data_IF_578218193440
#
_entry.id   IF_578218193440
#
_cell.length_a   1.000
_cell.length_b   1.000
_cell.length_c   1.000
_cell.angle_alpha   90.00
_cell.angle_beta   90.00
_cell.angle_gamma   90.00
#
_symmetry.space_group_name_H-M   'P 1'
#
loop_
_entity.id
_entity.type
_entity.pdbx_description
1 polymer ?
#
# COMPACT_ATOMS: atom_id res chain seq x y z
N UNK A 1 -16.33 -16.45 30.24
CA UNK A 1 -16.24 -15.25 29.61
C UNK A 1 -17.17 -15.32 27.83
N UNK A 2 -17.81 -14.33 27.20
CA UNK A 2 -17.85 -14.03 26.07
C UNK A 2 -17.25 -12.86 25.13
N UNK A 3 -17.33 -12.56 23.88
CA UNK A 3 -17.27 -12.08 23.05
C UNK A 3 -18.75 -10.97 23.15
N UNK A 4 -18.44 -9.65 22.34
CA UNK A 4 -19.19 -8.65 21.86
C UNK A 4 -20.23 -9.48 20.87
N UNK A 5 -20.05 -10.22 19.94
CA UNK A 5 -20.61 -11.03 19.02
C UNK A 5 -21.50 -11.56 19.41
N UNK A 6 -21.23 -12.55 20.38
CA UNK A 6 -22.05 -13.60 21.33
C UNK A 6 -22.86 -12.83 21.92
N UNK A 7 -22.13 -11.88 22.84
CA UNK A 7 -23.56 -10.55 23.84
C UNK A 7 -24.88 -10.05 22.70
N UNK A 8 -24.05 -10.02 21.62
CA UNK A 8 -25.24 -9.29 20.51
C UNK A 8 -26.31 -10.10 20.34
N UNK A 9 -25.76 -11.49 20.51
CA UNK A 9 -26.78 -12.49 19.71
C UNK A 9 -28.14 -12.65 21.63
N UNK A 10 -27.08 -12.76 22.03
CA UNK A 10 -28.02 -12.52 23.77
C UNK A 10 -28.56 -11.52 23.87
N UNK A 11 -28.54 -10.32 23.04
CA UNK A 11 -29.62 -9.08 23.76
C UNK A 11 -30.59 -9.15 22.74
N UNK A 12 -30.07 -9.57 21.92
CA UNK A 12 -31.40 -10.30 20.73
C UNK A 12 -32.73 -10.89 21.08
N UNK A 13 -33.60 -10.12 21.00
CA UNK A 13 -34.96 -10.69 21.51
C UNK A 13 -35.39 -11.86 20.41
N UNK A 14 -34.62 -12.57 19.63
CA UNK A 14 -34.93 -13.25 18.59
C UNK A 14 -33.74 -14.40 18.48
N UNK A 15 -32.72 -14.15 19.90
CA UNK A 15 -31.76 -14.98 19.99
C UNK A 15 -32.14 -15.41 20.92
N UNK A 16 -31.16 -16.88 20.78
CA UNK A 16 -30.74 -18.28 21.93
C UNK A 16 -31.57 -17.97 23.64
N UNK A 17 -31.32 -16.48 23.90
CA UNK A 17 -31.64 -16.49 24.82
C UNK A 17 -32.90 -15.48 25.45
N UNK A 18 -33.77 -15.19 24.02
CA UNK A 18 -34.72 -14.06 24.56
C UNK A 18 -34.32 -13.18 24.75
N UNK A 19 -33.27 -12.47 24.55
CA UNK A 19 -32.77 -11.31 24.80
C UNK A 19 -32.39 -11.19 26.81
N UNK A 20 -32.42 -12.13 26.97
CA UNK A 20 -31.96 -12.70 28.66
C UNK A 20 -30.84 -12.62 28.55
N UNK A 21 -29.91 -11.65 29.37
CA UNK A 21 -27.99 -11.88 30.11
C UNK A 21 -27.92 -12.72 30.99
N UNK A 22 -27.44 -14.34 30.45
CA UNK A 22 -27.29 -14.65 31.28
C UNK A 22 -26.01 -15.05 31.34
N UNK A 23 -25.18 -15.99 32.49
CA UNK A 23 -24.47 -16.71 32.53
C UNK A 23 -24.07 -18.15 32.13
N UNK A 24 -22.92 -17.87 30.89
CA UNK A 24 -23.04 -19.37 30.02
C UNK A 24 -23.41 -20.78 30.89
N UNK A 25 -22.37 -20.53 31.85
CA UNK A 25 -22.17 -21.75 33.30
C UNK A 25 -22.86 -22.13 33.62
N UNK A 26 -23.92 -21.75 33.75
CA UNK A 26 -25.34 -21.67 34.82
C UNK A 26 -26.50 -21.25 34.96
N UNK A 27 -26.71 -20.31 33.86
CA UNK A 27 -27.35 -20.24 33.15
C UNK A 27 -28.58 -18.84 33.86
N UNK A 28 -27.44 -18.24 35.11
CA UNK A 28 -28.26 -17.64 35.75
C UNK A 28 -28.12 -15.70 35.46
N UNK A 29 -28.86 -14.79 36.09
CA UNK A 29 -28.62 -13.81 35.39
C UNK A 29 -27.21 -12.55 35.86
N UNK A 30 -26.84 -12.23 34.72
CA UNK A 30 -25.79 -11.87 35.07
C UNK A 30 -25.31 -9.88 35.48
N UNK A 31 -25.52 -9.57 36.76
CA UNK A 31 -26.03 -8.76 37.78
C UNK A 31 -24.52 -8.01 37.53
N UNK A 32 -23.25 -8.11 37.56
CA UNK A 32 -21.51 -7.20 37.23
C UNK A 32 -21.29 -7.92 35.70
N UNK A 33 -20.75 -6.87 34.98
CA UNK A 33 -20.47 -7.22 33.69
C UNK A 33 -19.16 -6.04 33.55
N UNK A 34 -18.25 -6.72 33.41
CA UNK A 34 -16.88 -6.08 32.94
C UNK A 34 -16.59 -6.47 31.18
N UNK A 35 -16.32 -5.20 30.44
CA UNK A 35 -16.21 -5.34 28.72
C UNK A 35 -14.61 -4.87 29.40
N UNK A 36 -13.94 -5.44 28.30
CA UNK A 36 -12.68 -5.55 28.12
C UNK A 36 -12.36 -5.16 27.02
N UNK A 37 -12.20 -3.97 26.40
CA UNK A 37 -11.43 -3.35 25.14
C UNK A 37 -10.09 -3.64 24.63
N UNK A 38 -10.12 -3.54 23.50
CA UNK A 38 -8.65 -3.89 22.30
C UNK A 38 -8.50 -5.30 22.90
N UNK A 39 -9.14 -6.20 22.88
CA UNK A 39 -8.64 -7.64 23.16
C UNK A 39 -8.38 -7.94 21.40
N UNK A 40 -7.15 -8.39 21.65
CA UNK A 40 -6.56 -8.41 19.98
C UNK A 40 -6.03 -7.42 19.32
N UNK A 41 -6.40 -6.45 19.67
CA UNK A 41 -5.98 -5.01 18.59
C UNK A 41 -5.45 -3.83 19.23
N UNK A 42 -4.52 -3.16 18.49
CA UNK A 42 -3.42 -3.06 19.28
C UNK A 42 -2.53 -3.53 20.56
N UNK A 43 -2.21 -4.14 19.66
CA UNK A 43 -1.53 -5.43 20.40
C UNK A 43 -0.74 -5.84 19.35
N UNK A 44 0.72 -5.69 19.53
CA UNK A 44 1.88 -5.96 18.64
C UNK A 44 2.30 -7.21 18.53
N UNK A 45 1.66 -8.28 19.58
CA UNK A 45 1.88 -9.57 19.58
C UNK A 45 0.42 -10.23 18.45
N UNK A 46 -0.64 -9.47 18.21
CA UNK A 46 -1.64 -10.24 17.57
C UNK A 46 -1.90 -8.96 16.38
N UNK A 47 -2.51 -8.04 16.63
CA UNK A 47 -3.02 -7.15 15.44
C UNK A 47 -2.61 -5.66 15.75
N UNK A 48 -1.85 -4.87 15.34
CA UNK A 48 -1.07 -3.76 15.39
C UNK A 48 -2.32 -2.53 15.49
N UNK A 49 -3.33 -2.93 14.16
CA UNK A 49 -4.42 -1.93 14.27
C UNK A 49 -5.28 -1.74 15.03
N UNK A 50 -6.39 -0.84 15.07
CA UNK A 50 -7.47 -0.65 15.72
C UNK A 50 -8.76 -1.27 14.77
N UNK A 51 -9.89 -1.60 15.49
CA UNK A 51 -10.89 -2.04 14.89
C UNK A 51 -11.97 -1.58 14.60
N UNK A 52 -11.77 0.26 15.12
CA UNK A 52 -12.74 1.11 15.32
C UNK A 52 -13.67 1.63 15.43
N UNK A 53 -14.44 0.41 15.45
CA UNK A 53 -16.06 0.23 16.29
C UNK A 53 -16.14 -0.39 17.56
N UNK A 54 -15.22 -1.45 17.95
CA UNK A 54 -15.33 -1.99 19.37
C UNK A 54 -16.05 -1.29 20.58
N UNK A 55 -15.24 0.12 20.62
CA UNK A 55 -15.78 1.10 21.76
C UNK A 55 -17.26 1.30 21.20
N UNK A 56 -18.33 1.87 19.99
CA UNK A 56 -19.45 2.03 20.07
C UNK A 56 -19.96 0.72 20.44
N UNK A 57 -19.19 -0.21 19.77
CA UNK A 57 -20.46 -1.66 20.14
C UNK A 57 -20.36 -1.67 21.60
N UNK A 58 -19.85 -1.80 22.05
CA UNK A 58 -19.28 -1.85 23.44
C UNK A 58 -20.59 -0.74 24.58
N UNK A 59 -20.33 1.06 24.09
CA UNK A 59 -21.27 1.47 24.39
C UNK A 59 -23.02 1.38 24.21
N UNK A 60 -23.25 1.03 23.26
CA UNK A 60 -24.19 0.21 22.52
C UNK A 60 -24.64 -0.66 23.30
N UNK A 61 -23.80 -1.91 23.55
CA UNK A 61 -24.70 -2.87 24.59
C UNK A 61 -24.54 -2.27 26.36
N UNK A 62 -23.55 -1.74 26.59
CA UNK A 62 -23.69 -1.20 27.95
C UNK A 62 -25.08 -0.52 28.27
N UNK A 63 -25.18 0.67 27.17
CA UNK A 63 -26.47 1.15 27.60
C UNK A 63 -27.61 0.21 26.90
N UNK A 64 -28.07 -0.36 26.23
CA UNK A 64 -28.98 -1.69 26.21
C UNK A 64 -29.30 -2.35 27.58
N UNK A 65 -28.23 -2.50 27.59
CA UNK A 65 -28.43 -3.58 29.46
C UNK A 65 -28.92 -2.31 30.32
N UNK A 66 -28.52 -1.53 30.41
CA UNK A 66 -28.70 -0.75 31.56
C UNK A 66 -30.14 -0.16 31.28
N UNK A 67 -30.51 -0.02 30.12
CA UNK A 67 -31.78 0.17 29.50
C UNK A 67 -32.74 -0.83 30.21
N UNK A 68 -32.44 -2.18 29.93
CA UNK A 68 -33.19 -3.44 30.38
C UNK A 68 -33.11 -3.67 31.71
N UNK A 69 -31.86 -3.53 32.48
CA UNK A 69 -31.86 -4.32 33.50
C UNK A 69 -30.91 -2.43 34.65
N UNK A 70 -31.75 -2.19 35.16
CA UNK A 70 -30.88 -0.83 35.80
C UNK A 70 -29.92 -0.75 36.65
N UNK A 71 -29.97 -1.61 37.71
CA UNK A 71 -29.51 -2.18 38.46
C UNK A 71 -28.82 -2.92 38.45
N UNK A 72 -27.87 -3.37 36.93
CA UNK A 72 -26.74 -4.06 36.87
C UNK A 72 -25.38 -3.01 36.63
N UNK A 73 -24.48 -3.89 37.29
CA UNK A 73 -23.25 -2.89 37.38
C UNK A 73 -22.55 -3.37 35.67
N UNK A 74 -22.38 -2.17 35.40
CA UNK A 74 -21.15 -2.52 34.02
C UNK A 74 -20.14 -1.57 34.15
N UNK A 75 -19.43 -2.08 34.12
CA UNK A 75 -17.97 -1.76 33.78
C UNK A 75 -17.23 -2.01 32.21
N UNK A 76 -16.46 -0.70 31.94
CA UNK A 76 -15.90 -0.77 30.46
C UNK A 76 -13.99 -0.68 31.10
N UNK A 77 -13.53 -1.20 30.75
CA UNK A 77 -12.07 -1.13 30.93
C UNK A 77 -11.78 -1.14 29.46
N UNK A 78 -10.47 0.20 29.65
CA UNK A 78 -10.57 0.56 27.94
C UNK A 78 -8.99 1.24 28.67
N UNK A 79 -8.26 1.36 26.99
CA UNK A 79 -7.31 2.41 26.67
C UNK A 79 -7.62 3.79 26.42
N UNK A 80 -8.24 3.92 25.40
CA UNK A 80 -9.18 5.36 24.61
C UNK A 80 -10.48 5.08 24.25
N UNK A 81 -11.20 5.68 24.93
CA UNK A 81 -12.42 5.43 24.18
C UNK A 81 -11.99 6.63 22.62
N UNK A 82 -12.75 5.75 21.39
CA UNK A 82 -12.98 6.04 20.37
C UNK A 82 -14.13 5.95 19.86
N UNK A 83 -14.83 7.53 19.77
CA UNK A 83 -16.59 8.11 19.63
C UNK A 83 -16.18 8.67 18.10
N UNK A 84 -15.79 8.40 16.85
CA UNK A 84 -14.97 9.20 16.13
C UNK A 84 -15.91 9.61 15.04
N UNK A 85 -17.24 8.92 15.25
CA UNK A 85 -18.41 9.65 14.44
C UNK A 85 -19.52 10.57 14.65
N UNK A 86 -20.10 11.48 13.58
CA UNK A 86 -21.49 12.40 14.11
C UNK A 86 -22.29 11.73 15.43
N UNK A 87 -21.67 12.46 16.32
CA UNK A 87 -23.09 11.93 17.57
C UNK A 87 -22.53 10.94 18.32
N UNK A 88 -21.49 10.52 17.81
CA UNK A 88 -20.89 8.89 18.98
C UNK A 88 -20.89 9.37 20.23
N UNK A 89 -19.76 10.98 20.71
CA UNK A 89 -19.61 11.22 21.66
C UNK A 89 -21.24 10.72 22.54
N UNK A 90 -22.26 11.56 22.22
CA UNK A 90 -23.03 11.38 23.00
C UNK A 90 -23.96 10.23 23.43
N UNK A 91 -23.06 8.63 22.81
CA UNK A 91 -23.52 7.61 23.15
C UNK A 91 -22.72 7.45 24.51
N UNK A 92 -20.97 7.86 24.45
CA UNK A 92 -20.18 7.92 25.84
C UNK A 92 -21.04 8.85 26.80
N UNK A 93 -21.28 10.15 26.81
CA UNK A 93 -22.39 10.68 27.84
C UNK A 93 -23.30 9.82 28.25
N UNK A 94 -24.30 9.75 27.79
CA UNK A 94 -25.52 9.04 28.01
C UNK A 94 -25.28 7.52 28.23
N UNK A 95 -23.71 6.81 27.98
CA UNK A 95 -23.52 5.64 28.90
C UNK A 95 -23.24 6.17 30.44
N UNK A 96 -22.20 7.06 30.53
CA UNK A 96 -22.07 7.44 32.14
C UNK A 96 -23.37 7.84 33.03
N UNK A 97 -24.35 8.62 32.15
CA UNK A 97 -25.49 8.93 32.77
C UNK A 97 -26.44 8.06 33.45
N UNK A 98 -26.52 7.08 32.60
CA UNK A 98 -27.14 6.02 32.71
C UNK A 98 -26.30 4.99 33.94
N UNK A 99 -24.93 5.71 34.57
CA UNK A 99 -24.10 4.64 35.38
C UNK A 99 -23.30 3.42 35.07
N UNK A 100 -22.84 3.66 33.71
CA UNK A 100 -21.77 2.44 33.21
C UNK A 100 -20.14 3.47 33.85
N UNK A 101 -20.18 2.38 34.32
CA UNK A 101 -18.23 3.01 34.94
C UNK A 101 -17.44 2.49 33.99
N UNK A 102 -16.35 3.52 34.03
CA UNK A 102 -15.02 3.23 32.79
C UNK A 102 -13.64 3.18 33.93
N UNK A 103 -12.86 2.37 33.51
CA UNK A 103 -11.88 2.30 34.01
C UNK A 103 -10.83 2.27 33.27
N UNK A 104 -9.84 3.35 33.33
CA UNK A 104 -9.02 3.80 32.19
C UNK A 104 -7.65 2.74 32.61
N UNK A 105 -7.12 1.38 31.66
CA UNK A 105 -6.67 0.81 31.74
C UNK A 105 -7.10 -0.19 31.31
N UNK A 106 -6.05 -1.30 30.86
CA UNK A 106 -5.84 -2.29 30.12
C UNK A 106 -5.79 -3.51 31.10
N UNK A 107 -6.59 -4.63 31.22
CA UNK A 107 -6.44 -5.64 31.90
C UNK A 107 -5.62 -6.39 32.30
N UNK A 108 -4.59 -6.59 32.60
CA UNK A 108 -3.70 -7.68 32.81
C UNK A 108 -4.00 -9.47 32.86
N UNK A 109 -4.84 -9.69 33.59
CA UNK A 109 -5.33 -11.16 33.49
C UNK A 109 -7.25 -11.02 33.76
N UNK A 110 -7.36 -12.05 33.70
CA UNK A 110 -8.77 -12.62 34.06
C UNK A 110 -8.50 -13.92 34.67
N UNK A 111 -8.90 -13.84 35.96
CA UNK A 111 -8.68 -15.10 36.84
C UNK A 111 -10.02 -15.63 37.49
N UNK A 112 -10.56 -17.30 37.62
CA UNK A 112 -11.83 -17.39 37.92
C UNK A 112 -11.87 -17.82 39.22
N UNK A 113 -12.43 -17.20 40.12
CA UNK A 113 -12.51 -18.00 41.42
C UNK A 113 -13.31 -19.19 41.70
N UNK A 114 -13.38 -20.02 41.95
CA UNK A 114 -13.85 -21.67 42.44
C UNK A 114 -14.94 -21.53 43.42
N UNK A 115 -14.38 -20.73 44.38
CA UNK A 115 -15.25 -20.65 45.54
C UNK A 115 -16.41 -19.61 45.13
N UNK A 116 -16.26 -18.52 44.91
CA UNK A 116 -17.41 -17.14 44.79
C UNK A 116 -18.35 -17.44 43.29
N UNK A 117 -17.71 -18.52 42.78
CA UNK A 117 -18.13 -18.81 40.99
C UNK A 117 -18.27 -17.50 40.28
N UNK A 118 -16.78 -16.64 40.39
CA UNK A 118 -17.36 -15.42 40.08
C UNK A 118 -15.91 -15.32 38.62
N UNK A 119 -15.93 -14.28 37.97
CA UNK A 119 -14.41 -14.14 37.43
C UNK A 119 -13.52 -13.01 38.29
N UNK A 120 -13.06 -12.96 37.82
CA UNK A 120 -12.21 -11.60 38.67
C UNK A 120 -11.16 -10.95 37.49
N UNK A 121 -11.47 -9.87 37.34
CA UNK A 121 -10.64 -9.16 36.16
C UNK A 121 -9.55 -8.00 36.72
N UNK A 122 -8.03 -8.15 36.64
CA UNK A 122 -7.48 -7.14 37.29
C UNK A 122 -6.61 -6.17 36.62
N UNK A 123 -6.78 -5.01 36.80
CA UNK A 123 -6.75 -3.96 36.03
C UNK A 123 -5.75 -3.01 36.95
N UNK A 124 -4.93 -2.04 35.98
CA UNK A 124 -4.19 -1.01 36.80
C UNK A 124 -5.31 0.39 36.29
N UNK A 125 -5.83 0.92 37.27
CA UNK A 125 -6.15 2.23 36.55
C UNK A 125 -5.55 3.41 36.46
N UNK A 126 -5.14 4.00 35.17
CA UNK A 126 -4.39 4.82 35.23
C UNK A 126 -4.76 6.26 35.77
N UNK A 127 -5.72 6.17 35.84
CA UNK A 127 -6.16 7.84 36.50
C UNK A 127 -5.91 7.97 37.87
N UNK A 128 -6.26 6.15 38.62
CA UNK A 128 -6.36 6.52 40.33
C UNK A 128 -5.42 5.95 40.76
N UNK A 129 -3.81 5.35 39.57
CA UNK A 129 -2.90 5.16 39.96
C UNK A 129 -2.82 3.88 40.71
N UNK A 130 -3.47 2.76 41.00
CA UNK A 130 -3.98 1.69 42.01
C UNK A 130 -4.16 0.40 40.86
N UNK A 131 -4.10 -0.77 41.10
CA UNK A 131 -4.58 -2.07 40.74
C UNK A 131 -5.86 -2.18 41.44
N UNK A 132 -6.93 -2.83 40.60
CA UNK A 132 -8.40 -2.78 41.10
C UNK A 132 -8.88 -4.46 40.49
N UNK A 133 -9.17 -5.27 41.43
CA UNK A 133 -9.51 -6.36 41.47
C UNK A 133 -11.18 -6.30 41.06
N UNK A 134 -11.50 -6.31 39.65
CA UNK A 134 -13.21 -6.52 39.16
C UNK A 134 -13.86 -7.62 39.25
N UNK A 135 -14.33 -8.39 40.45
CA UNK A 135 -15.38 -9.13 40.37
C UNK A 135 -16.33 -8.80 39.43
N UNK A 136 -16.74 -9.63 38.49
CA UNK A 136 -17.58 -10.09 37.31
C UNK A 136 -18.58 -11.40 37.51
N UNK A 137 -19.83 -11.24 37.36
CA UNK A 137 -20.48 -12.24 37.14
C UNK A 137 -20.26 -12.81 35.25
N UNK A 138 -20.06 -11.40 34.27
CA UNK A 138 -19.63 -11.77 33.36
C UNK A 138 -18.81 -11.13 32.25
N UNK A 139 -17.81 -11.44 31.66
CA UNK A 139 -16.64 -10.51 31.33
C UNK A 139 -17.15 -10.89 29.44
N UNK A 140 -16.89 -9.63 29.04
CA UNK A 140 -17.51 -9.38 27.60
C UNK A 140 -16.20 -8.89 27.09
N UNK A 141 -15.31 -9.61 26.23
CA UNK A 141 -14.32 -9.70 25.33
C UNK A 141 -14.87 -8.87 24.24
N UNK A 142 -13.82 -7.67 23.35
CA UNK A 142 -14.38 -6.84 22.17
C UNK A 142 -12.88 -6.95 21.70
N UNK A 143 -13.28 -8.14 20.63
CA UNK A 143 -11.88 -8.65 19.99
C UNK A 143 -12.11 -8.06 19.02
N UNK A 144 -10.65 -8.24 17.95
CA UNK A 144 -10.27 -7.91 16.74
C UNK A 144 -11.03 -7.97 15.57
N UNK A 145 -11.08 -7.02 14.86
CA UNK A 145 -12.25 -7.57 13.39
C UNK A 145 -10.57 -7.70 12.79
N UNK A 146 -10.74 -8.82 11.60
CA UNK A 146 -9.62 -8.93 11.03
C UNK A 146 -10.30 -9.34 9.71
N UNK A 147 -9.51 -9.80 8.46
CA UNK A 147 -9.59 -10.19 7.17
C UNK A 147 -10.53 -12.00 7.86
N UNK A 148 -11.41 -11.69 6.72
CA UNK A 148 -11.88 -13.01 6.47
C UNK A 148 -11.11 -14.56 6.00
N UNK A 149 -10.95 -15.70 6.64
CA UNK A 149 -10.65 -16.51 6.32
C UNK A 149 -9.72 -17.16 4.76
N UNK A 150 -10.68 -16.91 3.51
CA UNK A 150 -10.68 -16.89 2.53
C UNK A 150 -10.39 -15.32 1.82
N UNK A 151 -9.69 -15.05 1.77
CA UNK A 151 -9.28 -13.72 2.07
C UNK A 151 -8.15 -13.36 0.71
N UNK A 152 -7.26 -14.34 1.67
CA UNK A 152 -6.18 -14.64 0.36
C UNK A 152 -6.12 -15.65 -0.67
N UNK A 153 -7.17 -16.52 -0.33
CA UNK A 153 -7.22 -16.94 -2.16
C UNK A 153 -8.36 -16.09 -2.65
N UNK A 154 -9.08 -15.41 -2.06
CA UNK A 154 -9.77 -14.60 -2.87
C UNK A 154 -8.75 -13.42 -3.75
N UNK A 155 -7.85 -13.09 -3.28
CA UNK A 155 -6.62 -12.03 -3.57
C UNK A 155 -6.28 -12.80 -4.66
N UNK A 156 -5.75 -14.11 -4.51
CA UNK A 156 -5.30 -14.59 -5.66
C UNK A 156 -5.93 -14.89 -7.03
N UNK A 157 -7.24 -15.32 -6.60
CA UNK A 157 -7.92 -15.47 -7.39
C UNK A 157 -7.99 -14.23 -8.43
N UNK A 158 -8.35 -13.17 -7.84
CA UNK A 158 -8.63 -12.13 -8.52
C UNK A 158 -7.20 -10.95 -8.65
N UNK A 159 -6.39 -11.71 -8.43
CA UNK A 159 -4.99 -10.64 -8.57
C UNK A 159 -4.49 -9.77 -7.75
N UNK A 160 -5.35 -9.72 -6.85
CA UNK A 160 -5.40 -8.36 -5.90
C UNK A 160 -3.97 -8.31 -4.77
N UNK A 161 -3.65 -7.09 -4.54
CA UNK A 161 -2.40 -7.06 -3.34
C UNK A 161 -3.77 -7.20 -1.98
N UNK A 162 -3.05 -7.50 -1.20
CA UNK A 162 -3.24 -7.25 0.21
C UNK A 162 -3.01 -6.00 0.93
N UNK A 163 -2.95 -5.44 1.99
CA UNK A 163 -2.12 -4.29 2.90
C UNK A 163 -1.00 -5.52 3.67
N UNK A 164 -0.56 -4.65 4.69
CA UNK A 164 0.54 -4.88 5.79
C UNK A 164 -0.56 -5.62 6.89
N UNK A 165 -1.65 -5.28 6.66
CA UNK A 165 -2.93 -6.14 7.87
C UNK A 165 -3.52 -7.05 7.17
N UNK A 166 -3.74 -7.55 6.19
CA UNK A 166 -3.94 -8.89 5.45
C UNK A 166 -5.45 -8.62 4.63
N UNK A 167 -5.58 -6.71 4.86
CA UNK A 167 -6.91 -6.34 3.99
C UNK A 167 -6.82 -6.48 2.97
N UNK A 168 -7.90 -5.95 1.55
CA UNK A 168 -7.94 -5.73 0.47
C UNK A 168 -7.01 -4.12 0.22
N UNK A 169 -6.03 -3.81 -0.25
CA UNK A 169 -5.28 -2.75 -0.77
C UNK A 169 -6.09 -2.03 -1.64
N UNK A 170 -6.96 -0.71 -1.45
CA UNK A 170 -7.50 -0.06 -2.66
C UNK A 170 -6.20 0.39 -3.32
N UNK A 171 -6.47 1.29 -4.33
CA UNK A 171 -5.47 1.88 -5.31
C UNK A 171 -4.87 3.18 -4.53
N UNK A 172 -5.19 3.54 -3.74
CA UNK A 172 -4.76 5.22 -3.58
C UNK A 172 -6.35 5.45 -2.16
N UNK A 173 -5.61 5.67 -1.34
CA UNK A 173 -6.50 5.90 0.49
C UNK A 173 -7.15 6.85 0.22
N UNK A 174 -6.90 8.08 -0.75
CA UNK A 174 -7.44 9.47 -1.08
C UNK A 174 -8.29 9.73 -2.18
N UNK A 175 -7.82 9.48 -3.08
CA UNK A 175 -7.87 9.53 -4.18
C UNK A 175 -9.35 8.66 -4.71
N UNK A 176 -8.75 7.12 -4.78
CA UNK A 176 -9.40 6.23 -5.41
C UNK A 176 -9.90 4.83 -4.13
N UNK A 177 -10.22 5.02 -3.20
CA UNK A 177 -10.83 4.44 -1.61
C UNK A 177 -11.04 3.36 -2.34
N UNK A 178 -12.07 3.29 -3.41
CA UNK A 178 -13.24 1.97 -3.59
C UNK A 178 -12.63 1.50 -5.08
N UNK A 179 -11.11 1.46 -5.50
CA UNK A 179 -11.04 1.21 -6.54
C UNK A 179 -9.63 0.27 -6.66
N UNK A 180 -9.57 -0.80 -7.23
CA UNK A 180 -8.24 -1.62 -6.90
C UNK A 180 -7.39 -1.55 -8.17
N UNK A 181 -6.23 -2.00 -8.38
CA UNK A 181 -5.48 -1.56 -9.34
C UNK A 181 -5.54 -2.15 -10.33
N UNK A 182 -6.68 -3.75 -10.23
CA UNK A 182 -7.27 -4.11 -11.81
C UNK A 182 -8.29 -3.47 -11.97
N UNK A 183 -8.34 -2.49 -12.83
CA UNK A 183 -9.67 -2.17 -13.81
C UNK A 183 -11.09 -2.77 -13.64
N UNK A 184 -12.16 -2.45 -13.57
CA UNK A 184 -13.62 -3.31 -12.92
C UNK A 184 -13.52 -4.07 -11.64
N UNK A 185 -12.35 -4.05 -10.94
CA UNK A 185 -12.50 -4.69 -9.43
C UNK A 185 -12.66 -3.68 -8.96
N UNK A 186 -13.37 -3.31 -7.77
CA UNK A 186 -14.00 -2.26 -6.78
C UNK A 186 -13.83 -2.97 -5.51
N UNK A 187 -13.67 -1.91 -4.47
CA UNK A 187 -13.83 -3.04 -2.93
C UNK A 187 -14.99 -2.26 -2.20
N UNK A 188 -15.50 -2.31 -1.52
CA UNK A 188 -16.26 -2.17 -0.03
C UNK A 188 -16.30 -2.73 1.24
N UNK A 189 -16.85 -2.03 2.01
CA UNK A 189 -17.04 -2.61 3.56
C UNK A 189 -15.76 -3.03 4.28
N UNK A 190 -16.09 -3.91 5.34
CA UNK A 190 -15.12 -4.31 5.88
C UNK A 190 -13.85 -5.37 5.09
N UNK A 191 -14.03 -5.56 3.54
CA UNK A 191 -12.93 -6.25 3.07
C UNK A 191 -11.36 -5.24 3.00
N UNK A 192 -11.83 -3.92 3.36
CA UNK A 192 -10.45 -2.94 3.29
C UNK A 192 -10.17 -2.63 4.71
N UNK A 193 -10.65 -2.94 5.15
CA UNK A 193 -10.31 -2.03 7.12
C UNK A 193 -11.41 -2.57 7.72
N UNK A 194 -11.23 -2.62 9.50
CA UNK A 194 -12.57 -2.16 10.50
C UNK A 194 -13.15 -1.05 10.49
N UNK A 195 -14.38 -1.18 10.05
CA UNK A 195 -15.12 0.37 10.06
C UNK A 195 -17.09 -0.07 10.30
N UNK A 196 -17.66 1.22 10.92
CA UNK A 196 -19.24 0.72 10.98
C UNK A 196 -19.64 0.47 10.02
N UNK A 197 -21.11 0.42 9.98
CA UNK A 197 -22.37 0.61 9.21
C UNK A 197 -22.08 1.66 8.08
N UNK A 198 -22.37 2.87 8.49
CA UNK A 198 -22.39 3.89 8.21
C UNK A 198 -21.67 4.09 7.06
N UNK A 199 -20.30 3.87 7.54
CA UNK A 199 -18.74 4.01 6.40
C UNK A 199 -18.92 2.86 5.63
N UNK A 200 -19.41 2.02 6.21
CA UNK A 200 -19.22 0.54 4.80
C UNK A 200 -20.76 0.77 3.84
N UNK A 201 -21.64 1.57 3.99
CA UNK A 201 -22.64 2.30 3.30
C UNK A 201 -22.47 2.99 2.66
N UNK A 202 -21.50 4.25 2.68
CA UNK A 202 -21.14 4.94 1.70
C UNK A 202 -20.07 4.42 1.24
N UNK A 203 -19.00 3.41 1.56
CA UNK A 203 -18.30 2.80 0.88
C UNK A 203 -19.06 2.01 -0.44
N UNK A 204 -20.06 1.57 -0.22
CA UNK A 204 -21.23 0.58 -1.15
C UNK A 204 -21.40 1.26 -2.26
N UNK A 205 -21.81 2.39 -1.78
CA UNK A 205 -22.57 3.80 -2.75
C UNK A 205 -21.22 4.12 -3.71
N UNK A 206 -19.94 4.21 -3.13
CA UNK A 206 -19.16 5.08 -4.18
C UNK A 206 -18.52 3.85 -4.92
N UNK A 207 -18.13 2.25 -4.29
CA UNK A 207 -17.87 1.05 -5.39
C UNK A 207 -19.21 0.90 -6.38
N UNK A 208 -20.36 0.98 -5.91
CA UNK A 208 -21.50 0.42 -6.89
C UNK A 208 -21.94 2.15 -8.15
N UNK A 209 -21.73 3.60 -7.84
CA UNK A 209 -21.18 4.38 -8.51
C UNK A 209 -20.16 4.35 -9.85
N UNK A 210 -18.65 4.56 -8.98
CA UNK A 210 -17.64 3.45 -9.92
C UNK A 210 -17.75 2.44 -10.69
N UNK A 211 -18.33 1.55 -10.09
CA UNK A 211 -19.05 0.47 -11.67
C UNK A 211 -19.62 0.80 -12.59
N UNK A 212 -21.11 1.10 -12.01
CA UNK A 212 -21.89 1.92 -13.11
C UNK A 212 -21.49 2.56 -13.96
N UNK A 213 -20.47 3.32 -13.26
CA UNK A 213 -20.08 4.57 -14.65
C UNK A 213 -18.72 3.61 -15.45
N UNK A 214 -18.13 2.34 -15.16
CA UNK A 214 -17.21 1.11 -15.56
C UNK A 214 -18.20 0.83 -16.55
N UNK A 215 -19.41 0.34 -16.04
CA UNK A 215 -20.18 -0.50 -17.43
C UNK A 215 -20.69 0.64 -18.28
N UNK A 216 -21.51 1.71 -17.60
CA UNK A 216 -22.01 2.85 -19.27
C UNK A 216 -20.68 3.68 -19.95
N UNK A 217 -19.71 3.87 -19.77
CA UNK A 217 -18.97 4.25 -20.62
C UNK A 217 -19.01 3.29 -22.24
N UNK A 218 -19.19 2.18 -22.19
CA UNK A 218 -19.84 1.50 -22.94
C UNK A 218 -18.43 1.31 -24.03
N UNK A 219 -17.66 1.92 -23.96
CA UNK A 219 -16.25 1.53 -24.77
C UNK A 219 -14.94 1.63 -23.76
N UNK A 220 -13.93 1.43 -23.58
CA UNK A 220 -12.92 1.20 -22.97
C UNK A 220 -11.69 2.07 -23.60
N UNK A 221 -11.46 3.50 -23.59
CA UNK A 221 -10.16 4.29 -23.36
C UNK A 221 -9.03 4.10 -22.86
N UNK A 222 -8.41 3.40 -23.81
CA UNK A 222 -6.83 2.68 -23.46
C UNK A 222 -5.44 3.42 -23.71
N UNK A 223 -4.49 3.93 -23.20
CA UNK A 223 -3.65 4.56 -23.83
C UNK A 223 -3.24 3.84 -24.80
N UNK A 224 -2.59 3.48 -26.14
CA UNK A 224 -1.87 2.75 -26.68
C UNK A 224 -0.25 2.72 -26.80
N UNK A 225 0.36 3.54 -25.77
CA UNK A 225 2.07 3.08 -24.44
C UNK A 225 2.18 1.60 -24.66
N UNK A 226 1.43 0.38 -24.81
CA UNK A 226 1.51 -0.77 -24.41
C UNK A 226 2.92 -1.34 -25.50
N UNK A 227 3.05 -2.77 -24.87
CA UNK A 227 4.53 -3.03 -25.74
C UNK A 227 3.65 -4.25 -26.04
N UNK A 228 4.96 -4.32 -27.44
CA UNK A 228 4.36 -5.31 -28.42
C UNK A 228 5.48 -6.09 -28.82
N UNK A 229 5.58 -7.55 -29.29
CA UNK A 229 6.46 -8.35 -29.44
C UNK A 229 6.63 -8.61 -30.78
N UNK A 230 8.21 -8.55 -31.53
CA UNK A 230 8.57 -9.09 -32.58
C UNK A 230 8.29 -10.71 -32.21
N UNK A 231 7.51 -11.35 -33.30
CA UNK A 231 7.61 -12.72 -33.25
C UNK A 231 9.09 -13.58 -33.79
N UNK A 232 9.49 -12.69 -34.53
CA UNK A 232 10.66 -13.31 -35.74
C UNK A 232 11.69 -13.51 -34.48
N UNK A 233 12.10 -12.60 -33.17
CA UNK A 233 12.88 -12.39 -32.59
C UNK A 233 12.50 -13.00 -31.06
N UNK A 234 11.54 -13.29 -30.85
CA UNK A 234 11.03 -14.20 -29.41
C UNK A 234 11.50 -15.66 -29.43
N UNK A 235 12.21 -15.75 -28.85
CA UNK A 235 12.64 -16.72 -28.73
C UNK A 235 12.57 -17.76 -27.51
N UNK A 236 11.28 -18.00 -27.19
CA UNK A 236 10.40 -18.65 -25.70
C UNK A 236 10.97 -18.86 -24.31
N UNK A 237 12.04 -17.97 -23.95
CA UNK A 237 12.68 -17.86 -22.37
C UNK A 237 11.76 -17.41 -21.31
N UNK A 238 10.37 -17.02 -21.35
CA UNK A 238 9.38 -16.78 -20.56
C UNK A 238 9.87 -15.48 -18.96
N UNK A 239 11.11 -14.95 -19.63
CA UNK A 239 11.68 -14.06 -18.64
C UNK A 239 10.16 -13.03 -18.67
N UNK A 240 9.63 -12.40 -19.44
CA UNK A 240 8.49 -11.14 -19.85
C UNK A 240 7.67 -11.72 -19.22
N UNK A 241 6.96 -12.81 -19.28
CA UNK A 241 5.42 -13.26 -18.09
C UNK A 241 6.04 -13.09 -16.58
N UNK A 242 7.29 -13.58 -16.15
CA UNK A 242 7.65 -13.38 -14.84
C UNK A 242 7.63 -11.88 -14.41
N UNK A 243 8.67 -10.75 -15.03
CA UNK A 243 8.17 -9.58 -14.96
C UNK A 243 7.48 -8.78 -15.40
N UNK A 244 6.01 -8.94 -15.65
CA UNK A 244 5.06 -8.06 -15.69
C UNK A 244 4.44 -8.21 -14.42
N UNK A 245 4.25 -6.97 -13.71
CA UNK A 245 3.42 -7.14 -12.39
C UNK A 245 1.78 -6.73 -12.50
N UNK A 246 1.28 -6.96 -14.26
CA UNK A 246 -0.04 -6.33 -14.54
C UNK A 246 -0.56 -8.10 -14.92
N UNK A 247 0.31 -9.30 -15.04
CA UNK A 247 -0.26 -10.57 -15.75
C UNK A 247 -0.58 -10.14 -17.44
N UNK A 248 0.30 -9.47 -18.26
CA UNK A 248 -0.50 -8.45 -18.99
C UNK A 248 0.12 -9.55 -20.46
N UNK A 249 1.03 -10.74 -19.83
CA UNK A 249 1.78 -11.40 -21.23
C UNK A 249 1.81 -12.78 -21.07
N UNK A 250 1.15 -13.49 -22.35
CA UNK A 250 1.10 -14.98 -22.32
C UNK A 250 1.82 -15.49 -23.05
N UNK A 251 1.77 -16.79 -23.18
CA UNK A 251 2.57 -17.49 -24.23
C UNK A 251 1.88 -18.17 -25.48
N UNK A 252 1.72 -18.14 -26.33
CA UNK A 252 1.06 -18.75 -27.61
C UNK A 252 1.58 -19.93 -28.31
N UNK A 253 1.69 -20.69 -28.62
CA UNK A 253 1.91 -22.02 -29.73
C UNK A 253 1.88 -21.20 -30.95
N UNK A 254 3.40 -21.41 -31.06
CA UNK A 254 3.28 -20.78 -33.01
C UNK A 254 3.51 -22.27 -33.87
N UNK A 255 4.67 -22.83 -33.83
CA UNK A 255 4.88 -23.56 -34.41
C UNK A 255 5.86 -24.90 -34.03
N UNK A 256 5.90 -26.06 -34.47
CA UNK A 256 7.28 -26.87 -33.75
C UNK A 256 6.92 -26.85 -32.43
N UNK A 257 6.52 -26.77 -31.64
CA UNK A 257 6.68 -26.75 -30.07
C UNK A 257 7.35 -25.66 -29.22
N UNK A 258 7.22 -24.65 -30.34
CA UNK A 258 7.63 -23.37 -29.80
C UNK A 258 6.67 -21.90 -29.50
N UNK A 259 6.54 -21.41 -28.66
CA UNK A 259 6.04 -20.42 -28.00
C UNK A 259 6.44 -18.95 -28.12
N UNK A 260 5.30 -18.25 -28.53
CA UNK A 260 5.56 -16.41 -28.35
C UNK A 260 4.91 -15.89 -27.40
N UNK A 261 5.43 -15.23 -26.91
CA UNK A 261 4.96 -14.08 -26.08
C UNK A 261 4.02 -12.98 -26.60
N UNK A 262 2.89 -13.07 -26.37
CA UNK A 262 1.66 -11.87 -26.68
C UNK A 262 1.11 -11.62 -25.61
N UNK A 263 1.27 -10.12 -25.82
CA UNK A 263 1.03 -9.08 -24.81
C UNK A 263 -0.54 -8.66 -25.09
N UNK A 264 -1.19 -8.57 -23.90
CA UNK A 264 -2.79 -8.18 -23.67
C UNK A 264 -2.52 -6.40 -24.04
N UNK A 265 -3.12 -5.91 -25.14
CA UNK A 265 -3.02 -4.15 -25.27
C UNK A 265 -4.01 -3.88 -23.88
N UNK A 266 -5.19 -4.26 -23.31
CA UNK A 266 -6.25 -4.10 -22.47
C UNK A 266 -4.94 -4.16 -21.68
N UNK A 267 -4.20 -5.09 -20.56
CA UNK A 267 -3.85 -5.65 -19.61
C UNK A 267 -2.47 -4.55 -19.15
N UNK A 268 -2.12 -4.29 -20.53
CA UNK A 268 -0.33 -3.86 -20.24
C UNK A 268 -0.82 -2.38 -19.72
N UNK A 269 -0.05 -1.74 -18.82
CA UNK A 269 0.25 -0.41 -18.21
C UNK A 269 1.13 0.53 -18.90
N UNK A 270 1.82 -0.55 -19.95
CA UNK A 270 2.52 0.58 -20.71
C UNK A 270 4.01 1.21 -19.92
N UNK A 271 4.21 0.47 -18.62
CA UNK A 271 5.88 0.49 -17.96
C UNK A 271 7.15 0.37 -18.85
N UNK A 272 6.62 -1.27 -19.75
CA UNK A 272 7.86 -1.42 -20.45
C UNK A 272 8.86 -2.17 -19.52
N UNK A 273 8.49 -2.32 -18.58
CA UNK A 273 9.63 -3.49 -17.74
C UNK A 273 9.89 -4.66 -18.38
N UNK A 274 9.30 -4.98 -19.50
CA UNK A 274 9.46 -6.66 -20.15
C UNK A 274 10.58 -6.11 -21.17
N UNK A 275 10.30 -4.89 -21.60
CA UNK A 275 11.32 -4.52 -22.74
C UNK A 275 12.79 -4.52 -22.19
N UNK A 276 12.57 -3.82 -20.93
CA UNK A 276 13.97 -3.91 -20.63
C UNK A 276 14.17 -5.33 -20.05
N UNK A 277 14.02 -6.03 -19.91
CA UNK A 277 14.32 -7.14 -19.32
C UNK A 277 13.98 -8.59 -20.64
N UNK A 278 13.63 -8.25 -22.07
CA UNK A 278 13.83 -8.78 -23.07
C UNK A 278 15.49 -9.13 -23.34
N UNK A 279 15.87 -10.31 -23.26
CA UNK A 279 17.61 -10.52 -23.63
C UNK A 279 17.45 -10.38 -25.09
N UNK A 280 16.77 -10.71 -26.06
CA UNK A 280 17.41 -10.68 -27.23
C UNK A 280 16.15 -9.45 -28.17
N UNK A 281 15.66 -8.75 -27.10
CA UNK A 281 15.35 -7.40 -27.38
C UNK A 281 13.97 -7.42 -28.45
N UNK A 282 12.84 -8.67 -28.23
CA UNK A 282 11.92 -8.80 -29.37
C UNK A 282 10.86 -7.73 -28.94
N UNK A 283 10.37 -7.29 -27.49
CA UNK A 283 10.00 -6.42 -27.43
C UNK A 283 10.23 -4.98 -27.36
N UNK A 284 9.52 -4.03 -28.19
CA UNK A 284 8.97 -3.03 -27.96
C UNK A 284 8.13 -2.27 -27.31
N UNK A 285 8.19 -1.28 -26.28
CA UNK A 285 7.33 -0.06 -26.05
C UNK A 285 6.77 0.76 -27.24
N UNK A 286 5.63 0.79 -27.87
CA UNK A 286 4.72 1.77 -28.32
C UNK A 286 5.51 3.18 -28.23
N UNK A 287 5.43 3.75 -28.81
CA UNK A 287 5.90 5.41 -28.42
C UNK A 287 6.86 5.45 -27.95
N UNK A 288 8.38 4.20 -27.50
CA UNK A 288 9.05 4.05 -26.67
C UNK A 288 10.31 3.08 -27.27
N UNK A 289 9.98 3.09 -28.28
CA UNK A 289 10.84 2.14 -29.17
C UNK A 289 11.93 2.81 -28.97
N UNK A 290 13.16 1.33 -28.41
CA UNK A 290 15.07 1.85 -29.19
C UNK A 290 15.67 2.95 -29.59
N UNK A 291 15.27 2.84 -31.02
CA UNK A 291 15.62 3.98 -31.71
C UNK A 291 15.17 5.34 -31.06
N UNK A 292 13.81 5.63 -30.38
CA UNK A 292 13.07 6.96 -30.11
C UNK A 292 14.28 7.25 -28.86
N UNK A 293 14.81 6.61 -27.83
CA UNK A 293 15.14 6.40 -26.47
C UNK A 293 16.59 6.97 -27.20
N UNK A 294 17.42 6.55 -27.70
CA UNK A 294 18.73 6.40 -28.39
C UNK A 294 18.68 7.78 -29.00
N UNK A 295 18.11 8.48 -29.77
CA UNK A 295 17.63 9.44 -30.62
C UNK A 295 17.50 10.67 -29.53
N UNK A 296 16.66 10.73 -28.58
CA UNK A 296 16.55 11.87 -27.25
C UNK A 296 17.30 11.50 -26.69
N UNK A 297 18.14 10.44 -26.33
CA UNK A 297 19.79 10.86 -25.49
C UNK A 297 20.64 11.98 -26.00
N UNK A 298 21.26 11.07 -27.65
CA UNK A 298 21.96 11.94 -28.42
C UNK A 298 21.33 13.21 -28.38
N UNK A 299 20.31 13.62 -28.66
CA UNK A 299 20.24 14.68 -28.86
C UNK A 299 20.22 16.04 -28.07
N UNK A 300 19.98 15.29 -26.50
CA UNK A 300 20.11 16.03 -25.08
C UNK A 300 21.39 15.93 -24.96
N UNK A 301 22.53 15.39 -25.38
CA UNK A 301 23.93 15.58 -25.36
C UNK A 301 24.67 16.15 -26.29
N UNK A 302 23.71 16.46 -27.42
CA UNK A 302 24.85 16.56 -28.39
C UNK A 302 25.54 18.04 -28.86
N UNK A 303 24.96 18.79 -27.93
CA UNK A 303 25.10 20.37 -27.70
C UNK A 303 25.51 20.28 -25.97
N UNK A 304 26.84 20.49 -25.16
CA UNK A 304 27.39 21.34 -23.92
C UNK A 304 27.35 22.84 -24.15
N UNK A 305 26.55 24.03 -23.88
CA UNK A 305 26.35 25.07 -23.63
C UNK A 305 26.39 25.87 -22.31
N UNK A 306 27.28 25.18 -21.60
CA UNK A 306 27.66 24.87 -20.53
C UNK A 306 29.27 25.27 -19.64
N UNK A 307 29.37 25.80 -18.56
CA UNK A 307 30.72 25.51 -18.42
C UNK A 307 31.04 24.44 -17.48
N UNK A 308 29.97 23.53 -17.20
CA UNK A 308 30.33 22.53 -16.54
C UNK A 308 29.72 21.13 -17.37
N UNK A 309 30.75 19.59 -16.68
CA UNK A 309 30.04 18.32 -17.27
C UNK A 309 28.90 18.11 -17.50
N UNK A 310 28.43 17.64 -18.83
CA UNK A 310 26.89 17.50 -18.90
C UNK A 310 26.70 16.15 -17.80
N UNK A 311 25.44 16.23 -17.25
CA UNK A 311 24.99 15.63 -16.76
C UNK A 311 23.59 14.66 -17.25
N UNK A 312 23.17 13.47 -17.90
CA UNK A 312 21.74 12.96 -18.26
C UNK A 312 20.90 12.53 -16.88
N UNK A 313 19.69 13.51 -16.77
CA UNK A 313 19.24 12.47 -14.93
C UNK A 313 17.83 11.81 -16.48
N UNK A 314 18.14 10.71 -16.29
CA UNK A 314 16.97 10.00 -16.69
C UNK A 314 15.58 9.45 -15.67
N UNK A 315 14.81 9.91 -15.78
CA UNK A 315 13.24 10.30 -15.09
C UNK A 315 12.01 9.74 -15.34
N UNK A 316 11.55 8.30 -14.54
CA UNK A 316 10.16 8.13 -14.40
C UNK A 316 9.07 8.87 -14.72
N UNK A 317 8.22 9.12 -15.61
CA UNK A 317 7.13 9.77 -15.80
C UNK A 317 6.10 10.34 -14.67
N UNK A 318 6.59 9.34 -13.93
CA UNK A 318 5.49 9.35 -12.44
C UNK A 318 5.99 10.14 -11.32
N UNK A 319 6.96 9.60 -10.23
CA UNK A 319 7.18 10.12 -9.32
C UNK A 319 9.29 11.00 -10.19
N UNK A 320 9.85 10.76 -10.56
CA UNK A 320 11.13 11.10 -10.86
C UNK A 320 10.59 12.80 -11.61
N UNK A 321 9.66 12.90 -13.07
CA UNK A 321 9.95 13.87 -13.55
C UNK A 321 8.75 15.05 -12.62
N UNK A 322 7.76 14.03 -11.97
CA UNK A 322 6.77 15.04 -11.18
C UNK A 322 7.73 15.87 -10.22
N UNK A 323 9.27 15.09 -9.66
CA UNK A 323 10.03 16.16 -8.60
C UNK A 323 10.59 17.04 -9.43
N UNK A 324 11.34 16.40 -10.93
CA UNK A 324 11.72 17.60 -11.88
C UNK A 324 10.72 19.09 -11.80
N UNK A 325 9.35 18.28 -11.96
CA UNK A 325 8.46 19.59 -12.05
C UNK A 325 7.99 20.22 -10.58
N UNK A 326 8.19 20.00 -9.64
CA UNK A 326 7.92 20.03 -8.39
C UNK A 326 9.21 20.82 -8.01
N UNK A 327 10.20 20.24 -8.80
CA UNK A 327 11.65 21.76 -7.95
C UNK A 327 11.04 23.20 -8.90
N UNK A 328 10.97 23.17 -9.93
CA UNK A 328 10.70 24.30 -10.93
C UNK A 328 9.05 25.32 -9.97
N UNK A 329 8.08 24.23 -9.77
CA UNK A 329 7.02 24.90 -9.22
C UNK A 329 7.79 25.63 -7.41
N UNK A 330 8.24 24.78 -6.99
CA UNK A 330 9.13 25.44 -5.49
C UNK A 330 10.33 26.23 -5.75
N UNK A 331 10.72 27.29 -7.41
CA UNK A 331 11.42 27.94 -7.73
C UNK A 331 12.97 27.50 -7.18
N UNK A 332 13.25 26.19 -7.29
CA UNK A 332 14.04 25.45 -6.85
C UNK A 332 15.38 25.42 -7.71
N UNK A 333 16.72 26.20 -7.61
CA UNK A 333 17.42 25.89 -8.51
C UNK A 333 18.80 24.76 -8.50
N UNK A 334 18.62 24.08 -9.60
CA UNK A 334 19.91 23.23 -9.81
C UNK A 334 20.58 23.16 -11.08
N UNK A 335 21.77 22.72 -11.50
CA UNK A 335 22.80 23.24 -12.08
C UNK A 335 22.25 23.09 -13.80
N UNK A 336 22.20 23.73 -14.47
CA UNK A 336 22.24 23.95 -16.23
C UNK A 336 22.41 22.62 -16.85
N UNK A 337 23.47 22.32 -16.48
CA UNK A 337 24.20 21.47 -16.85
C UNK A 337 23.73 20.03 -17.36
N UNK A 338 22.31 19.68 -16.12
CA UNK A 338 21.50 18.89 -16.44
C UNK A 338 20.57 18.85 -16.94
N UNK A 339 20.35 17.92 -17.98
CA UNK A 339 19.65 17.21 -18.68
C UNK A 339 18.38 16.22 -18.83
N UNK A 340 17.35 16.36 -18.41
CA UNK A 340 16.27 15.85 -18.07
C UNK A 340 15.94 14.93 -19.29
N UNK A 341 15.89 13.57 -19.64
CA UNK A 341 15.01 12.59 -20.46
C UNK A 341 14.06 11.79 -19.62
N UNK A 342 13.04 11.93 -19.95
CA UNK A 342 11.73 11.49 -19.40
C UNK A 342 11.51 10.22 -20.43
N UNK A 343 11.62 8.49 -19.35
CA UNK A 343 10.87 7.60 -19.92
C UNK A 343 9.75 6.97 -19.19
N UNK A 344 8.72 6.13 -19.50
CA UNK A 344 7.40 6.12 -18.50
C UNK A 344 7.55 5.31 -17.43
N UNK A 345 9.12 4.78 -17.32
CA UNK A 345 9.47 4.12 -15.80
C UNK A 345 10.51 3.69 -15.93
N UNK A 346 11.66 4.02 -15.19
CA UNK A 346 13.15 3.68 -15.15
C UNK A 346 13.34 1.79 -15.46
N UNK A 347 12.14 1.13 -14.79
CA UNK A 347 12.19 -0.42 -15.73
C UNK A 347 12.45 -0.58 -16.97
N UNK A 348 12.00 0.42 -17.95
CA UNK A 348 12.10 0.07 -19.14
C UNK A 348 13.58 0.29 -19.60
N UNK A 349 14.55 0.53 -18.92
CA UNK A 349 15.45 0.87 -18.90
C UNK A 349 17.02 -0.50 -19.25
N UNK A 350 17.63 -0.64 -20.51
CA UNK A 350 18.57 -1.58 -20.76
C UNK A 350 19.96 -1.17 -20.25
N UNK A 351 20.68 -1.88 -19.07
CA UNK A 351 22.14 -1.86 -19.10
C UNK A 351 22.93 -0.88 -20.36
N UNK A 352 22.24 -1.93 -21.49
CA UNK A 352 23.26 -0.97 -22.61
C UNK A 352 22.68 0.74 -23.04
N UNK A 353 21.68 1.35 -22.49
CA UNK A 353 21.58 2.17 -23.19
C UNK A 353 21.99 3.82 -21.61
N UNK A 354 22.07 2.76 -20.76
CA UNK A 354 23.20 3.28 -19.61
C UNK A 354 24.75 3.52 -19.94
N UNK A 355 24.97 2.68 -20.77
CA UNK A 355 26.42 2.76 -21.42
C UNK A 355 26.24 3.72 -22.38
N UNK A 356 25.78 3.67 -23.63
CA UNK A 356 25.25 4.64 -24.25
C UNK A 356 25.47 5.95 -24.22
N UNK A 357 24.66 6.32 -22.47
CA UNK A 357 24.34 7.65 -22.08
C UNK A 357 26.29 8.67 -22.59
N UNK A 358 27.02 7.77 -21.43
CA UNK A 358 28.48 7.93 -21.53
C UNK A 358 28.92 7.97 -23.21
N UNK A 359 28.55 7.23 -23.99
CA UNK A 359 29.42 7.30 -25.27
C UNK A 359 28.49 8.18 -25.46
N UNK A 360 27.09 9.13 -25.74
CA UNK A 360 26.82 10.05 -25.97
C UNK A 360 27.05 10.96 -25.55
N UNK A 361 28.62 11.64 -25.00
CA UNK A 361 29.05 12.46 -23.93
C UNK A 361 28.00 13.04 -22.60
N UNK A 362 27.70 11.98 -22.21
CA UNK A 362 27.59 11.94 -20.66
C UNK A 362 28.35 12.41 -19.88
N UNK A 363 29.14 12.76 -19.11
CA UNK A 363 30.12 12.82 -17.86
C UNK A 363 29.58 12.77 -16.73
N UNK A 364 27.91 11.94 -16.04
CA UNK A 364 27.24 11.63 -15.68
C UNK A 364 26.03 11.24 -15.52
N UNK A 365 25.42 10.16 -14.98
CA UNK A 365 24.25 9.94 -15.16
C UNK A 365 23.05 9.49 -13.94
N UNK A 366 22.30 9.81 -13.71
CA UNK A 366 21.50 9.77 -12.86
C UNK A 366 20.03 9.30 -13.27
N UNK A 367 19.82 8.20 -12.52
CA UNK A 367 18.36 7.26 -12.93
C UNK A 367 17.28 7.56 -11.63
N UNK A 368 16.41 8.39 -11.78
CA UNK A 368 15.48 8.64 -11.12
C UNK A 368 13.93 7.91 -10.77
N UNK A 369 14.02 7.14 -10.19
CA UNK A 369 12.66 6.31 -9.71
C UNK A 369 11.96 6.59 -8.65
N UNK A 370 10.28 6.25 -8.86
CA UNK A 370 9.47 6.19 -7.43
C UNK A 370 10.67 5.26 -6.46
N UNK A 371 10.00 5.54 -5.07
CA UNK A 371 10.40 4.97 -4.17
C UNK A 371 9.88 3.36 -4.04
N UNK A 372 11.08 2.61 -3.40
CA UNK A 372 10.75 0.82 -3.99
C UNK A 372 9.59 0.56 -3.61
N UNK A 373 8.72 0.96 -2.42
CA UNK A 373 7.97 0.59 -1.81
C UNK A 373 6.62 1.53 -1.97
N UNK A 374 6.50 2.35 -3.18
CA UNK A 374 5.77 3.27 -3.84
C UNK A 374 5.91 3.10 -5.47
N UNK A 375 6.50 2.20 -5.92
CA UNK A 375 6.49 2.18 -6.97
C UNK A 375 5.22 2.33 -7.90
N UNK A 376 4.88 2.93 -8.74
CA UNK A 376 3.94 3.27 -9.51
C UNK A 376 3.44 2.24 -10.50
N UNK A 377 4.54 1.00 -11.14
CA UNK A 377 4.27 -0.11 -11.96
C UNK A 377 4.51 -1.07 -10.92
N UNK A 378 4.73 -1.00 -9.50
CA UNK A 378 5.51 -2.24 -8.57
C UNK A 378 6.75 -1.92 -8.66
N UNK A 379 7.27 -2.88 -9.29
CA UNK A 379 9.09 -3.48 -9.01
C UNK A 379 9.63 -2.54 -10.07
N UNK A 380 8.87 -1.62 -10.99
CA UNK A 380 10.36 -0.80 -12.33
C UNK A 380 11.35 -0.50 -11.40
N UNK A 381 10.97 0.80 -10.53
CA UNK A 381 12.57 1.02 -9.30
C UNK A 381 13.42 -0.30 -8.81
N UNK A 382 12.75 -0.99 -8.60
CA UNK A 382 13.95 -2.40 -7.60
C UNK A 382 14.69 -3.00 -8.73
N UNK A 383 14.09 -3.11 -10.59
CA UNK A 383 14.25 -3.76 -11.27
C UNK A 383 15.04 -2.78 -11.75
N UNK A 384 15.26 -1.29 -12.05
CA UNK A 384 15.86 -0.55 -12.00
C UNK A 384 17.33 -0.52 -11.24
N UNK A 385 17.29 -0.33 -10.14
CA UNK A 385 18.42 -0.50 -9.49
C UNK A 385 19.47 -1.24 -9.35
N UNK A 386 18.99 -3.09 -9.62
CA UNK A 386 19.68 -3.72 -9.53
C UNK A 386 20.40 -3.86 -11.41
N UNK A 387 19.70 -2.88 -12.38
CA UNK A 387 20.51 -2.73 -13.95
C UNK A 387 21.44 -1.76 -13.30
N UNK A 388 21.06 -0.88 -12.55
CA UNK A 388 22.08 0.52 -12.30
C UNK A 388 23.29 -0.10 -11.59
N UNK A 389 23.37 -0.94 -10.96
CA UNK A 389 24.29 -1.63 -9.96
C UNK A 389 25.41 -2.60 -10.74
N UNK A 390 24.26 -3.44 -11.97
CA UNK A 390 25.49 -4.10 -12.75
C UNK A 390 26.23 -3.13 -13.72
N UNK A 391 25.94 -2.07 -14.44
CA UNK A 391 26.28 -0.91 -15.28
C UNK A 391 27.23 -0.54 -14.35
N UNK A 392 27.12 0.02 -13.28
CA UNK A 392 28.60 0.16 -12.48
C UNK A 392 29.71 -0.52 -12.18
N UNK A 393 29.05 -1.83 -12.56
CA UNK A 393 30.04 -2.78 -12.67
C UNK A 393 31.09 -3.19 -13.34
N UNK A 394 30.20 -3.06 -15.15
CA UNK A 394 30.68 -2.85 -16.53
C UNK A 394 31.36 -2.00 -16.29
N UNK A 395 31.04 -0.62 -16.32
CA UNK A 395 31.77 0.96 -15.90
C UNK A 395 32.77 0.68 -15.86
N UNK A 396 33.18 0.03 -14.42
CA UNK A 396 34.16 -0.36 -14.14
C UNK A 396 35.35 -1.01 -14.78
N UNK A 397 34.68 -1.72 -15.72
CA UNK A 397 35.42 -2.41 -16.22
C UNK A 397 36.14 -1.97 -17.61
N UNK A 398 35.47 -1.18 -17.93
CA UNK A 398 35.46 -0.16 -19.28
C UNK A 398 36.82 1.09 -18.67
N UNK A 399 36.63 1.25 -17.43
CA UNK A 399 38.02 1.94 -16.71
C UNK A 399 37.41 3.11 -16.57
N UNK A 400 35.73 3.68 -16.39
CA UNK A 400 34.94 4.54 -16.47
C UNK A 400 35.02 4.40 -14.67
N UNK A 401 34.85 5.27 -14.05
CA UNK A 401 34.36 5.69 -12.34
C UNK A 401 32.74 5.37 -11.95
N UNK A 402 32.69 4.70 -11.58
CA UNK A 402 31.48 3.95 -11.34
C UNK A 402 30.87 5.05 -10.38
N UNK A 403 30.98 5.87 -9.63
CA UNK A 403 30.54 6.83 -8.85
C UNK A 403 29.82 8.17 -9.93
N UNK A 404 30.01 7.83 -11.29
CA UNK A 404 29.03 8.75 -12.45
C UNK A 404 28.22 8.30 -12.03
N UNK A 405 27.63 7.01 -12.11
CA UNK A 405 26.52 6.54 -12.23
C UNK A 405 25.56 6.27 -11.03
N UNK A 406 24.54 7.31 -10.63
CA UNK A 406 23.54 7.07 -9.50
C UNK A 406 22.12 7.07 -9.73
N UNK A 407 21.23 6.06 -8.85
CA UNK A 407 19.82 6.12 -8.90
C UNK A 407 19.52 6.56 -7.89
N UNK A 408 18.29 7.71 -7.75
CA UNK A 408 17.66 8.72 -6.89
C UNK A 408 16.19 7.78 -6.72
N UNK A 409 15.63 7.63 -6.00
CA UNK A 409 14.24 7.06 -5.34
C UNK A 409 13.51 8.17 -4.56
N UNK A 410 12.74 8.66 -5.25
CA UNK A 410 11.83 9.93 -4.36
C UNK A 410 10.33 9.76 -5.07
N UNK A 411 9.86 10.49 -3.81
CA UNK A 411 8.16 10.94 -4.15
C UNK A 411 8.12 12.10 -5.44
N UNK A 412 6.91 12.37 -5.73
CA UNK A 412 6.62 13.42 -6.71
C UNK A 412 6.36 14.70 -5.93
N UNK A 413 6.69 14.88 -4.73
CA UNK A 413 6.60 16.46 -4.20
C UNK A 413 8.17 16.68 -3.69
N UNK A 414 8.82 15.79 -3.49
CA UNK A 414 10.51 15.92 -3.51
C UNK A 414 11.43 16.39 -4.13
N UNK A 415 10.63 17.58 -4.86
CA UNK A 415 11.22 18.62 -5.87
C UNK A 415 12.89 18.93 -5.48
N UNK A 416 13.26 19.15 -4.06
CA UNK A 416 14.36 19.77 -3.18
C UNK A 416 14.99 18.42 -3.22
N UNK A 417 14.90 17.30 -3.70
CA UNK A 417 15.52 15.81 -3.10
C UNK A 417 16.28 16.18 -4.54
N UNK A 418 15.48 16.23 -5.42
CA UNK A 418 15.82 16.21 -6.88
C UNK A 418 16.85 17.13 -7.52
N UNK A 419 16.70 18.28 -6.92
CA UNK A 419 17.79 19.50 -7.73
C UNK A 419 18.80 18.98 -6.12
N UNK A 420 18.71 18.42 -5.09
CA UNK A 420 20.37 18.28 -4.40
C UNK A 420 20.75 16.67 -4.84
N UNK A 421 20.19 15.95 -5.57
CA UNK A 421 20.94 14.93 -6.25
C UNK A 421 21.53 15.42 -7.87
N UNK A 422 20.95 16.69 -8.28
CA UNK A 422 21.23 17.12 -9.64
C UNK A 422 23.16 17.91 -9.24
N UNK A 423 22.71 18.56 -8.11
CA UNK A 423 24.13 19.32 -7.55
C UNK A 423 24.92 18.08 -7.12
N UNK A 424 24.74 17.17 -6.63
CA UNK A 424 25.75 16.56 -5.65
C UNK A 424 26.26 15.43 -6.73
N UNK A 425 25.75 14.98 -8.10
CA UNK A 425 26.27 14.48 -9.27
C UNK A 425 27.07 15.59 -10.28
N UNK A 426 27.03 16.47 -9.67
CA UNK A 426 27.40 17.74 -11.27
C UNK A 426 28.63 18.00 -10.30
N UNK A 427 28.73 18.11 -8.94
CA UNK A 427 30.02 18.58 -8.28
C UNK A 427 30.65 16.97 -8.35
N UNK A 428 30.39 16.00 -8.19
CA UNK A 428 30.73 14.29 -8.51
C UNK A 428 31.80 14.83 -9.69
N UNK A 429 31.06 14.59 -10.61
CA UNK A 429 31.84 14.61 -11.81
C UNK A 429 32.86 15.73 -11.96
N UNK A 430 32.82 17.09 -11.73
CA UNK A 430 33.47 18.24 -12.05
C UNK A 430 35.31 17.52 -10.53
N UNK A 431 34.79 16.71 -10.05
CA UNK A 431 36.03 16.48 -9.08
C UNK A 431 36.64 15.56 -10.12
N UNK A 432 35.89 13.96 -10.74
CA UNK A 432 36.48 13.28 -11.36
C UNK A 432 37.22 13.75 -12.21
N UNK A 433 36.71 15.02 -13.44
CA UNK A 433 37.45 15.37 -14.55
C UNK A 433 36.40 14.52 -15.78
N UNK A 434 37.13 14.44 -16.98
CA UNK A 434 36.58 14.71 -17.79
C UNK A 434 36.90 12.73 -18.05
N UNK A 435 35.57 12.38 -18.45
CA UNK A 435 36.06 10.57 -18.72
C UNK A 435 37.37 10.54 -20.03
N UNK A 436 38.31 10.15 -19.76
CA UNK A 436 39.01 9.66 -21.03
C UNK A 436 38.28 8.50 -21.45
N UNK A 437 37.47 8.28 -22.79
CA UNK A 437 36.86 7.04 -23.06
C UNK A 437 37.89 6.31 -24.44
N UNK A 438 38.35 5.50 -24.00
CA UNK A 438 39.66 4.88 -24.44
C UNK A 438 38.50 3.33 -25.33
N UNK A 439 38.20 4.00 -26.44
CA UNK A 439 37.27 3.19 -27.24
C UNK A 439 36.03 2.10 -26.34
N UNK A 440 35.20 2.83 -26.32
CA UNK A 440 33.65 1.72 -25.70
C UNK A 440 33.19 1.24 -26.72
#
# INVERSE_FOLDING_TARGET
MITQLELARMIDGFGPTEGMIIRPSDGKPAKRIVFVQCVGSRDRRWNPWCSSICCMISLKHATLIKSAYPDTDVTICYIDIRTTGREHEYYYERAREMGVKFVKGRPTEILHDPEANVLVVDVEDELLRRFLELEADLVVLAPSMVPADDTKELAEILGLELDEDGFFKEYNAKLRPTETKKRGIFLCGGATFPKDAPTTSLQAHSAAMKAAKFLNIGKIVKDQRTAVVNEEYCGDCEFCPVACPFGAITLTPKNDGHFVAKISDLLCEGCGVCVGTCPVNAIELRHFKQNQILAQMRALLSINGTSKPLVLAITCSECGNAAVDSSGMAMIQYPANVRIMRVPCTGILQVQQILEAFKAGAQGVIVVGCKTDGCHYEIGSQIAQRKVELAKMLLKEYGIEPERLEMFNMVYIEGDKFAEAAKMMTERVEKLGSIQITSL
#
